data_IF_022364579368
#
_entry.id   IF_022364579368
#
_cell.length_a   1.000
_cell.length_b   1.000
_cell.length_c   1.000
_cell.angle_alpha   90.00
_cell.angle_beta   90.00
_cell.angle_gamma   90.00
#
_symmetry.space_group_name_H-M   'P 1'
#
loop_
_entity.id
_entity.type
_entity.pdbx_description
1 polymer ?
#
# COMPACT_ATOMS: atom_id res chain seq x y z
N UNK A 1 -8.33 25.14 -13.00
CA UNK A 1 -8.70 23.93 -13.33
C UNK A 1 -8.52 23.19 -12.04
N UNK A 2 -9.82 23.01 -11.71
CA UNK A 2 -9.43 22.15 -10.77
C UNK A 2 -9.16 20.40 -10.97
N UNK A 3 -7.64 20.30 -10.53
CA UNK A 3 -7.31 18.98 -10.96
C UNK A 3 -8.16 17.62 -10.50
N UNK A 4 -8.95 17.21 -11.28
CA UNK A 4 -9.70 16.29 -10.91
C UNK A 4 -8.99 14.67 -10.66
N UNK A 5 -9.13 13.60 -9.92
CA UNK A 5 -7.89 12.71 -9.95
C UNK A 5 -8.30 11.87 -11.01
N UNK A 6 -6.90 11.22 -11.44
CA UNK A 6 -7.04 10.83 -12.65
C UNK A 6 -6.80 9.29 -12.62
N UNK A 7 -7.49 8.36 -13.17
CA UNK A 7 -7.04 6.94 -12.90
C UNK A 7 -6.25 6.44 -14.41
N UNK A 8 -5.20 5.96 -13.90
CA UNK A 8 -4.13 5.12 -14.37
C UNK A 8 -4.05 3.88 -14.49
N UNK A 9 -4.63 2.99 -14.06
CA UNK A 9 -5.01 1.50 -14.19
C UNK A 9 -6.44 1.09 -15.31
N UNK A 10 -5.82 0.01 -15.96
CA UNK A 10 -5.93 -0.74 -17.11
C UNK A 10 -8.29 -0.85 -16.58
N UNK A 11 -8.97 0.46 -16.76
CA UNK A 11 -10.20 0.20 -16.94
C UNK A 11 -11.07 0.31 -17.71
N UNK A 12 -10.46 -0.41 -18.55
CA UNK A 12 -11.66 -1.54 -19.57
C UNK A 12 -11.45 -2.80 -18.72
N UNK A 13 -10.56 -3.40 -17.95
CA UNK A 13 -10.26 -4.52 -17.61
C UNK A 13 -10.75 -4.53 -16.20
N UNK A 14 -9.86 -3.48 -15.17
CA UNK A 14 -10.24 -3.40 -13.81
C UNK A 14 -11.78 -2.29 -14.11
N UNK A 15 -12.80 -2.58 -14.33
CA UNK A 15 -13.96 -1.99 -14.74
C UNK A 15 -14.56 -1.89 -13.25
N UNK A 16 -16.28 -0.91 -12.75
CA UNK A 16 -16.70 -0.81 -12.34
C UNK A 16 -17.83 -2.14 -11.99
N UNK A 17 -17.82 -2.50 -13.37
CA UNK A 17 -18.88 -3.69 -13.36
C UNK A 17 -17.78 -5.39 -12.74
N UNK A 18 -16.50 -4.94 -13.20
CA UNK A 18 -15.60 -6.34 -12.51
C UNK A 18 -15.54 -6.72 -11.22
N UNK A 19 -15.09 -5.07 -10.66
CA UNK A 19 -15.20 -5.16 -9.49
C UNK A 19 -16.79 -5.38 -8.85
N UNK A 20 -17.55 -4.94 -9.19
CA UNK A 20 -18.83 -5.25 -8.43
C UNK A 20 -18.83 -6.96 -8.65
N UNK A 21 -18.51 -7.51 -9.56
CA UNK A 21 -18.87 -8.87 -9.83
C UNK A 21 -17.94 -9.85 -8.90
N UNK A 22 -16.91 -9.37 -8.92
CA UNK A 22 -15.58 -9.94 -7.30
C UNK A 22 -16.13 -10.03 -6.40
N UNK A 23 -16.43 -8.98 -6.05
CA UNK A 23 -17.11 -8.92 -4.20
C UNK A 23 -18.37 -9.47 -4.38
N UNK A 24 -19.27 -9.37 -5.68
CA UNK A 24 -20.20 -10.22 -5.13
C UNK A 24 -20.44 -11.34 -5.17
N UNK A 25 -19.32 -12.68 -6.01
CA UNK A 25 -18.84 -13.89 -6.18
C UNK A 25 -18.10 -14.03 -5.12
N UNK A 26 -17.66 -13.10 -4.23
CA UNK A 26 -16.39 -13.51 -2.97
C UNK A 26 -17.00 -12.39 -1.89
N UNK A 27 -17.09 -12.92 -0.40
CA UNK A 27 -17.95 -12.20 0.40
C UNK A 27 -16.62 -11.79 1.10
N UNK A 28 -15.66 -12.63 1.39
CA UNK A 28 -14.30 -11.90 1.40
C UNK A 28 -13.92 -11.30 1.11
N UNK A 29 -13.75 -10.38 -0.19
CA UNK A 29 -13.26 -9.48 -0.93
C UNK A 29 -13.48 -8.06 -0.78
N UNK A 30 -12.65 -7.37 -0.39
CA UNK A 30 -12.88 -5.89 -1.05
C UNK A 30 -11.55 -5.39 -1.90
N UNK A 31 -12.14 -4.42 -2.45
CA UNK A 31 -11.19 -3.66 -3.56
C UNK A 31 -10.69 -2.10 -2.85
N UNK A 32 -9.80 -1.93 -3.07
CA UNK A 32 -8.86 -0.70 -2.22
C UNK A 32 -8.17 -0.59 -3.88
N UNK A 33 -8.26 1.27 -3.86
CA UNK A 33 -7.17 2.10 -4.28
C UNK A 33 -5.84 2.76 -4.09
N UNK A 34 -5.05 2.34 -4.45
CA UNK A 34 -3.55 3.34 -4.01
C UNK A 34 -3.14 4.67 -4.51
N UNK A 35 -2.65 5.46 -4.14
CA UNK A 35 -2.31 6.52 -4.44
C UNK A 35 -0.91 6.99 -4.37
N UNK A 36 -0.65 7.21 -5.95
CA UNK A 36 0.88 7.91 -5.93
C UNK A 36 1.76 6.69 -6.79
N UNK A 37 2.28 6.05 -6.31
CA UNK A 37 3.32 5.09 -7.10
C UNK A 37 4.83 5.69 -7.48
N UNK A 38 5.96 5.28 -8.04
CA UNK A 38 6.72 5.71 -8.17
C UNK A 38 6.62 6.92 -9.60
N UNK A 39 5.89 6.38 -10.58
CA UNK A 39 5.75 7.20 -12.04
C UNK A 39 4.85 6.96 -12.69
N UNK A 40 4.30 7.81 -13.69
CA UNK A 40 3.30 8.24 -14.69
C UNK A 40 3.97 8.78 -15.94
N UNK A 41 3.62 7.76 -16.67
CA UNK A 41 4.24 7.76 -18.36
C UNK A 41 5.75 8.09 -18.11
N UNK A 42 6.50 7.64 -17.18
CA UNK A 42 7.80 7.48 -17.36
C UNK A 42 8.43 8.78 -16.50
N UNK A 43 7.72 9.98 -15.93
CA UNK A 43 7.80 10.80 -15.12
C UNK A 43 7.65 10.69 -13.42
N UNK A 44 8.59 10.81 -12.52
CA UNK A 44 8.21 10.50 -11.49
C UNK A 44 7.32 11.16 -10.44
N UNK A 45 6.57 10.62 -9.65
CA UNK A 45 5.18 11.60 -9.16
C UNK A 45 5.77 11.63 -7.76
N UNK A 46 6.15 13.05 -7.82
CA UNK A 46 6.21 13.60 -6.38
C UNK A 46 4.94 14.00 -5.81
N UNK A 47 4.88 13.76 -4.72
CA UNK A 47 3.99 14.33 -3.64
C UNK A 47 4.15 16.21 -3.56
N UNK A 48 2.75 16.56 -3.95
CA UNK A 48 3.02 18.10 -4.16
C UNK A 48 1.65 18.76 -3.63
N UNK A 49 1.74 19.65 -2.54
CA UNK A 49 0.46 20.44 -2.04
C UNK A 49 0.81 22.26 -2.37
N UNK A 50 -0.34 22.56 -2.86
CA UNK A 50 -0.48 24.47 -2.64
C UNK A 50 -0.69 24.53 -1.34
N UNK A 51 -1.28 24.22 -1.01
CA UNK A 51 -1.55 24.40 0.55
C UNK A 51 -2.42 23.15 1.29
N UNK A 52 -2.35 22.66 2.43
CA UNK A 52 -3.14 21.46 3.12
C UNK A 52 -4.42 21.51 2.57
N UNK A 53 -5.19 22.89 3.11
CA UNK A 53 -6.73 22.71 2.98
C UNK A 53 -7.10 22.69 0.90
N UNK A 54 -6.63 23.38 0.44
CA UNK A 54 -6.72 23.02 -1.14
C UNK A 54 -6.68 21.22 -1.61
N UNK A 55 -5.24 20.71 -1.39
CA UNK A 55 -5.12 19.55 -1.43
C UNK A 55 -5.89 18.73 -1.15
N UNK A 56 -6.65 18.86 0.37
CA UNK A 56 -7.35 18.02 1.11
C UNK A 56 -8.69 17.99 0.55
N UNK A 57 -9.18 19.24 0.18
CA UNK A 57 -10.68 19.24 -0.05
C UNK A 57 -10.52 18.64 -1.81
N UNK A 58 -9.96 18.72 -2.53
CA UNK A 58 -9.45 18.26 -4.07
C UNK A 58 -9.56 16.64 -3.85
N UNK A 59 -8.30 16.14 -3.14
CA UNK A 59 -8.42 14.56 -3.11
C UNK A 59 -9.53 14.17 -2.40
N UNK A 60 -10.04 14.87 -1.60
CA UNK A 60 -11.30 14.06 -0.55
C UNK A 60 -12.46 14.14 -1.80
N UNK A 61 -12.84 15.33 -2.68
CA UNK A 61 -13.87 15.45 -3.65
C UNK A 61 -13.59 14.41 -4.73
N UNK A 62 -12.59 14.23 -5.54
CA UNK A 62 -12.16 13.39 -6.34
C UNK A 62 -12.04 11.62 -6.14
N UNK A 63 -11.60 11.42 -4.72
CA UNK A 63 -11.47 10.06 -4.75
C UNK A 63 -12.75 9.93 -4.24
N UNK A 64 -13.57 10.45 -3.55
CA UNK A 64 -15.31 10.24 -3.11
C UNK A 64 -15.87 9.39 -4.48
N UNK A 65 -15.65 10.57 -5.57
CA UNK A 65 -16.34 10.21 -6.58
C UNK A 65 -15.72 9.30 -7.40
N UNK A 66 -14.50 8.51 -7.49
CA UNK A 66 -13.64 7.17 -7.76
C UNK A 66 -14.31 6.33 -7.11
N UNK A 67 -14.37 6.39 -5.66
CA UNK A 67 -14.80 5.03 -4.72
C UNK A 67 -16.17 4.62 -5.01
N UNK A 68 -17.07 5.86 -5.07
CA UNK A 68 -18.57 5.58 -5.35
C UNK A 68 -18.40 4.94 -7.01
N UNK A 69 -17.87 5.00 -7.95
CA UNK A 69 -18.43 4.87 -8.89
C UNK A 69 -17.75 3.37 -9.06
N UNK A 70 -16.57 3.37 -8.65
CA UNK A 70 -16.38 1.62 -8.37
C UNK A 70 -16.82 0.72 -7.41
N UNK A 71 -17.23 1.18 -6.63
CA UNK A 71 -17.80 0.74 -5.62
C UNK A 71 -16.56 -0.16 -4.45
N UNK A 72 -15.75 0.51 -4.43
CA UNK A 72 -14.51 0.75 -3.38
C UNK A 72 -14.35 0.62 -2.34
N UNK A 73 -13.53 0.30 -1.53
CA UNK A 73 -13.77 -0.02 0.63
C UNK A 73 -12.81 0.64 0.63
N UNK A 74 -11.86 1.04 0.23
CA UNK A 74 -10.70 1.75 0.94
C UNK A 74 -9.45 2.03 -0.04
N UNK A 75 -8.68 2.50 1.06
CA UNK A 75 -7.10 3.78 0.54
C UNK A 75 -5.78 2.95 0.32
N UNK A 76 -4.92 3.21 0.04
CA UNK A 76 -3.84 2.73 -0.09
C UNK A 76 -2.43 4.13 -0.20
N UNK A 77 -1.69 4.81 0.19
CA UNK A 77 -0.88 5.46 0.15
C UNK A 77 0.54 4.67 -0.42
N UNK A 78 0.82 5.21 -1.38
CA UNK A 78 2.01 4.76 -2.12
C UNK A 78 2.62 5.89 -2.55
N UNK A 79 3.03 7.41 -2.19
CA UNK A 79 4.04 7.95 -2.50
C UNK A 79 5.28 7.65 -2.48
N UNK A 80 6.01 7.57 -3.15
CA UNK A 80 7.61 7.16 -3.30
C UNK A 80 8.34 8.71 -3.06
N UNK A 81 8.37 9.51 -3.82
CA UNK A 81 9.19 10.80 -4.33
C UNK A 81 8.56 11.60 -3.70
N UNK A 82 9.36 12.45 -2.98
CA UNK A 82 9.00 13.53 -2.18
C UNK A 82 10.15 14.97 -2.34
N UNK A 83 9.76 15.70 -2.92
CA UNK A 83 10.95 16.88 -2.93
C UNK A 83 10.88 17.90 -1.82
N UNK A 84 12.49 18.73 -2.27
CA UNK A 84 13.12 19.39 -1.12
C UNK A 84 11.80 19.85 -0.45
N UNK A 85 11.38 20.87 -1.24
CA UNK A 85 10.01 22.23 -1.27
C UNK A 85 9.06 21.34 -0.24
N UNK A 86 8.79 19.86 0.17
CA UNK A 86 7.58 19.70 0.45
C UNK A 86 8.15 19.12 1.89
N UNK A 87 7.81 19.33 2.94
CA UNK A 87 7.84 19.47 4.51
C UNK A 87 7.58 18.46 4.59
N UNK A 88 7.76 17.53 5.90
CA UNK A 88 6.96 16.16 5.97
C UNK A 88 5.70 16.40 7.05
N UNK A 89 5.38 17.90 7.34
CA UNK A 89 4.58 17.95 7.58
C UNK A 89 3.48 18.36 7.09
N UNK A 90 3.69 18.85 5.87
CA UNK A 90 2.70 19.12 4.79
C UNK A 90 1.95 17.75 4.12
N UNK A 91 2.72 16.74 3.84
CA UNK A 91 2.32 15.43 3.81
C UNK A 91 1.39 14.84 4.50
N UNK A 92 2.22 14.87 6.08
CA UNK A 92 1.29 13.93 7.60
C UNK A 92 0.20 15.06 7.21
N UNK A 93 -0.11 16.15 6.93
CA UNK A 93 -1.32 16.69 7.35
C UNK A 93 -2.50 16.31 5.95
N UNK A 94 -1.88 16.62 4.95
CA UNK A 94 -2.56 16.01 3.96
C UNK A 94 -3.22 14.54 3.59
N UNK A 95 -1.95 13.78 4.07
CA UNK A 95 -2.94 12.13 4.26
C UNK A 95 -3.62 11.91 5.15
N UNK A 96 -3.05 12.38 6.28
CA UNK A 96 -4.02 12.06 7.59
C UNK A 96 -5.15 12.76 8.00
N UNK A 97 -5.32 13.93 7.27
CA UNK A 97 -6.95 14.74 6.97
C UNK A 97 -7.94 14.25 6.09
N UNK A 98 -6.91 13.56 4.99
CA UNK A 98 -7.17 12.83 3.68
C UNK A 98 -8.29 11.84 4.42
N UNK A 99 -7.52 10.97 5.09
CA UNK A 99 -7.83 9.65 5.24
C UNK A 99 -9.11 9.90 6.65
N UNK A 100 -8.51 10.22 7.63
CA UNK A 100 -9.97 11.03 8.91
C UNK A 100 -10.88 11.15 7.88
N UNK A 101 -11.10 12.29 6.73
CA UNK A 101 -12.55 12.76 6.50
C UNK A 101 -13.48 11.87 5.44
N UNK A 102 -12.19 10.85 4.88
CA UNK A 102 -12.95 9.63 4.21
C UNK A 102 -13.45 8.76 5.36
N UNK A 103 -13.16 7.91 5.85
CA UNK A 103 -13.34 7.10 7.14
C UNK A 103 -14.48 7.92 7.79
N UNK A 104 -14.70 8.97 8.49
CA UNK A 104 -15.77 9.99 8.82
C UNK A 104 -17.18 9.94 8.05
N UNK A 105 -16.84 10.45 7.12
CA UNK A 105 -18.08 10.46 6.17
C UNK A 105 -18.60 9.15 5.53
N UNK A 106 -18.04 8.04 5.73
CA UNK A 106 -18.22 6.63 5.59
C UNK A 106 -17.97 6.37 4.11
N UNK A 107 -17.60 7.08 4.04
CA UNK A 107 -16.91 6.85 2.10
C UNK A 107 -15.73 5.14 1.80
N UNK A 108 -15.12 5.46 2.83
CA UNK A 108 -14.07 3.76 3.35
C UNK A 108 -14.36 3.22 4.30
N UNK A 109 -14.05 1.77 4.69
CA UNK A 109 -14.00 0.97 5.35
C UNK A 109 -12.33 0.75 6.47
N UNK A 110 -11.56 1.12 5.64
CA UNK A 110 -10.16 0.50 5.71
C UNK A 110 -9.25 2.04 4.81
N UNK A 111 -7.85 2.10 5.68
CA UNK A 111 -6.95 3.02 4.47
C UNK A 111 -5.72 1.83 5.16
N UNK A 112 -4.63 1.96 4.43
CA UNK A 112 -3.48 1.55 4.31
C UNK A 112 -2.07 2.43 4.01
N UNK A 113 -0.90 2.27 4.49
CA UNK A 113 0.46 3.09 4.15
C UNK A 113 1.25 2.08 3.30
N UNK A 114 1.90 2.03 2.20
CA UNK A 114 2.94 1.58 1.82
C UNK A 114 4.38 2.16 1.59
N UNK A 115 4.82 2.04 3.20
CA UNK A 115 6.80 2.67 3.40
C UNK A 115 7.47 1.48 2.87
N UNK A 116 8.85 1.93 2.18
CA UNK A 116 9.63 1.43 2.23
C UNK A 116 11.14 1.69 2.79
N UNK A 117 12.07 0.59 2.89
CA UNK A 117 13.01 1.27 3.39
C UNK A 117 14.79 2.41 2.83
N UNK A 118 13.99 3.41 2.87
CA UNK A 118 14.21 4.71 2.17
C UNK A 118 14.29 5.46 3.02
N UNK A 119 15.68 6.56 3.70
CA UNK A 119 15.44 6.87 5.00
C UNK A 119 14.57 8.20 4.59
N UNK A 120 14.80 9.02 3.26
CA UNK A 120 13.28 10.01 3.17
C UNK A 120 11.61 9.44 3.10
N UNK A 121 11.80 8.38 2.49
CA UNK A 121 10.33 7.85 2.38
C UNK A 121 9.71 7.63 3.62
N UNK A 122 10.52 6.66 4.54
CA UNK A 122 10.47 6.10 6.08
C UNK A 122 10.06 7.50 6.58
N UNK A 123 11.02 8.58 7.03
CA UNK A 123 10.70 9.64 7.81
C UNK A 123 9.51 10.51 7.58
N UNK A 124 8.96 10.44 6.26
CA UNK A 124 7.48 10.68 6.00
C UNK A 124 6.26 9.61 6.35
N UNK A 125 6.54 8.46 6.38
CA UNK A 125 5.51 7.94 6.49
C UNK A 125 5.25 7.37 8.14
N UNK A 126 6.50 7.43 9.05
CA UNK A 126 6.55 7.70 10.44
C UNK A 126 5.84 8.45 10.94
N UNK A 127 6.10 9.97 10.31
CA UNK A 127 5.43 11.22 10.73
C UNK A 127 4.28 10.56 10.94
N UNK A 128 3.72 10.27 9.66
CA UNK A 128 2.00 10.12 9.09
C UNK A 128 1.84 9.22 10.09
N UNK A 129 2.36 8.34 10.40
CA UNK A 129 2.05 7.31 11.38
C UNK A 129 2.01 7.48 12.60
N UNK A 130 2.76 8.19 13.57
CA UNK A 130 2.91 9.12 14.89
C UNK A 130 1.78 9.89 15.02
N UNK A 131 1.01 10.23 13.92
CA UNK A 131 0.15 11.56 14.08
C UNK A 131 -1.33 11.03 13.62
N UNK A 132 -1.39 10.07 13.35
CA UNK A 132 -2.99 9.07 12.31
C UNK A 132 -2.66 8.15 12.32
N UNK A 133 -1.99 7.04 13.66
CA UNK A 133 -2.16 5.90 13.40
C UNK A 133 -3.83 5.12 13.67
N UNK A 134 -4.24 5.67 14.00
CA UNK A 134 -5.91 5.47 14.85
C UNK A 134 -6.87 5.67 13.74
N UNK A 135 -6.67 6.18 12.58
CA UNK A 135 -6.91 6.38 11.34
C UNK A 135 -6.51 5.08 10.36
N UNK A 136 -5.36 4.92 10.47
CA UNK A 136 -4.80 3.69 9.30
C UNK A 136 -4.62 2.79 9.87
N UNK A 137 -5.41 1.43 8.92
CA UNK A 137 -5.38 0.17 9.68
C UNK A 137 -4.82 -0.93 9.36
N UNK A 138 -3.51 -0.47 8.24
CA UNK A 138 -2.56 -1.61 7.93
C UNK A 138 -1.10 -0.52 7.35
N UNK A 139 -0.08 -1.75 7.67
CA UNK A 139 1.23 -1.03 6.87
C UNK A 139 1.52 -1.80 5.87
N UNK A 140 1.43 -1.77 4.80
CA UNK A 140 1.73 -2.76 3.43
C UNK A 140 3.58 -2.40 3.03
N UNK A 141 4.56 -2.11 4.50
CA UNK A 141 5.90 -2.27 4.21
C UNK A 141 6.15 -3.18 3.18
N UNK A 142 7.11 -2.57 2.30
CA UNK A 142 7.21 -2.87 0.77
C UNK A 142 9.01 -3.56 0.81
N UNK A 143 8.61 -4.75 2.04
CA UNK A 143 10.16 -5.74 2.03
C UNK A 143 10.91 -6.18 0.82
N UNK A 144 10.04 -6.21 -0.37
CA UNK A 144 10.49 -6.45 -1.73
C UNK A 144 11.62 -5.67 -2.23
N UNK A 145 11.65 -4.25 -1.21
CA UNK A 145 12.78 -3.35 -1.55
C UNK A 145 14.26 -3.68 -1.00
N UNK A 146 14.05 -4.74 -0.11
CA UNK A 146 15.45 -5.36 0.54
C UNK A 146 16.41 -5.71 -0.79
N UNK A 147 17.66 -5.75 -0.49
CA UNK A 147 18.59 -6.58 -1.48
C UNK A 147 18.70 -8.05 -1.79
N UNK A 148 18.96 -8.32 -2.93
CA UNK A 148 18.71 -9.66 -3.48
C UNK A 148 19.63 -10.89 -2.66
N UNK A 149 20.40 -10.21 -1.61
CA UNK A 149 21.20 -11.48 -0.70
C UNK A 149 20.76 -11.00 0.45
N UNK A 150 19.64 -10.56 1.00
CA UNK A 150 18.68 -10.82 1.92
C UNK A 150 18.20 -12.11 2.21
N UNK A 151 18.98 -12.88 3.24
CA UNK A 151 18.51 -14.02 3.84
C UNK A 151 16.97 -14.00 4.46
N UNK A 152 16.32 -15.35 4.85
CA UNK A 152 15.00 -15.40 5.50
C UNK A 152 15.35 -14.64 6.95
N UNK A 153 16.72 -15.15 7.35
CA UNK A 153 16.73 -14.66 9.21
C UNK A 153 16.86 -13.33 8.94
N UNK A 154 17.61 -12.47 7.79
CA UNK A 154 17.46 -10.68 8.07
C UNK A 154 16.32 -10.37 7.36
N UNK A 155 15.05 -11.13 6.61
CA UNK A 155 14.36 -10.60 6.50
C UNK A 155 13.36 -10.75 8.01
N UNK A 156 13.32 -11.69 8.77
CA UNK A 156 12.63 -11.17 9.79
C UNK A 156 13.05 -10.23 10.60
N UNK A 157 14.35 -10.50 10.64
CA UNK A 157 15.29 -9.21 11.68
C UNK A 157 14.56 -7.53 11.32
N UNK A 158 14.67 -7.33 9.96
CA UNK A 158 14.15 -6.00 8.92
C UNK A 158 12.48 -6.32 9.08
N UNK A 159 11.70 -7.10 9.15
CA UNK A 159 10.01 -7.11 9.77
C UNK A 159 9.93 -6.94 11.14
N UNK A 160 10.91 -7.28 12.35
CA UNK A 160 11.03 -7.06 13.77
C UNK A 160 11.60 -5.27 13.78
N UNK A 161 12.27 -4.71 13.03
CA UNK A 161 12.96 -3.65 12.66
C UNK A 161 11.40 -2.23 12.69
N UNK A 162 10.58 -3.56 11.66
CA UNK A 162 9.41 -2.23 11.06
C UNK A 162 8.47 -2.16 12.22
N UNK A 163 8.28 -3.54 12.97
CA UNK A 163 7.40 -3.38 14.02
C UNK A 163 7.78 -1.99 15.08
N UNK A 164 8.80 -2.12 15.14
CA UNK A 164 9.39 -1.11 16.20
C UNK A 164 9.36 0.72 15.57
N UNK A 165 9.20 0.56 13.85
CA UNK A 165 9.11 2.17 13.80
C UNK A 165 7.34 1.94 13.85
N UNK A 166 6.56 1.02 13.13
CA UNK A 166 5.03 1.15 13.20
C UNK A 166 4.25 0.59 14.59
N UNK A 167 4.61 1.27 15.86
CA UNK A 167 3.99 0.59 16.82
C UNK A 167 2.73 0.33 16.83
N UNK A 168 2.37 -1.20 17.69
CA UNK A 168 0.94 -1.17 17.57
C UNK A 168 0.48 -1.58 16.38
N UNK A 169 1.02 -1.79 15.10
CA UNK A 169 0.47 -1.19 13.61
C UNK A 169 0.19 -3.15 13.04
N UNK A 170 -0.84 -2.72 12.26
CA UNK A 170 -0.55 -4.15 11.50
C UNK A 170 -0.26 -4.46 10.51
N UNK A 171 1.30 -4.61 10.56
CA UNK A 171 2.06 -4.46 9.44
C UNK A 171 2.00 -5.88 8.97
N UNK A 172 1.72 -6.06 7.31
CA UNK A 172 2.16 -7.51 6.39
C UNK A 172 3.27 -7.63 5.64
N UNK A 173 3.58 -9.01 5.65
CA UNK A 173 4.75 -9.36 5.23
C UNK A 173 4.51 -9.59 4.27
N UNK A 174 5.88 -9.02 3.22
CA UNK A 174 5.38 -8.61 1.29
C UNK A 174 6.52 -9.01 0.53
N UNK A 175 6.45 -9.11 -0.61
CA UNK A 175 7.30 -10.19 -1.94
C UNK A 175 6.53 -9.51 -2.91
N UNK A 176 7.30 -9.71 -3.80
CA UNK A 176 7.24 -9.50 -5.58
C UNK A 176 7.25 -10.37 -6.36
N UNK A 177 6.43 -10.41 -7.25
CA UNK A 177 6.55 -11.57 -8.19
C UNK A 177 7.09 -11.11 -9.52
N UNK A 178 7.52 -10.08 -9.80
CA UNK A 178 8.38 -9.78 -10.23
C UNK A 178 9.55 -10.27 -10.45
N UNK A 179 10.45 -10.62 -11.68
CA UNK A 179 11.78 -10.99 -11.09
C UNK A 179 13.12 -10.04 -11.63
N UNK A 180 12.95 -8.94 -10.32
CA UNK A 180 13.95 -7.96 -10.96
C UNK A 180 15.11 -7.75 -10.19
N UNK A 181 16.24 -7.73 -10.71
CA UNK A 181 17.76 -7.83 -10.14
C UNK A 181 17.62 -6.84 -9.22
N UNK A 182 18.63 -7.50 -7.95
CA UNK A 182 18.74 -6.39 -6.62
C UNK A 182 17.53 -6.48 -5.64
N UNK A 183 16.77 -7.00 -5.85
CA UNK A 183 15.57 -6.98 -5.06
C UNK A 183 15.62 -8.78 -4.65
N UNK A 184 14.64 -8.82 -2.91
CA UNK A 184 14.65 -10.43 -2.42
C UNK A 184 13.64 -10.94 -3.99
N UNK A 185 13.93 -12.39 -4.22
CA UNK A 185 12.99 -13.39 -4.63
C UNK A 185 11.95 -13.49 -3.69
N UNK A 186 10.67 -13.80 -4.33
CA UNK A 186 9.50 -14.32 -4.58
C UNK A 186 9.80 -15.71 -2.78
N UNK A 187 10.72 -16.30 -3.56
CA UNK A 187 11.15 -17.84 -2.85
C UNK A 187 11.67 -17.90 -1.18
N UNK A 188 12.45 -16.34 -1.19
CA UNK A 188 12.93 -15.95 -0.08
C UNK A 188 11.91 -15.35 0.90
N UNK A 189 11.17 -14.30 -0.09
CA UNK A 189 9.92 -13.53 1.03
C UNK A 189 8.72 -14.50 1.18
N UNK A 190 8.35 -15.99 0.37
CA UNK A 190 7.42 -16.58 1.32
C UNK A 190 8.27 -17.29 2.38
N UNK A 191 9.20 -17.64 2.08
CA UNK A 191 10.00 -18.78 3.42
C UNK A 191 10.29 -17.37 4.57
N UNK A 192 10.11 -16.57 4.37
CA UNK A 192 10.37 -15.74 5.32
C UNK A 192 8.79 -15.27 6.36
N UNK A 193 7.81 -15.35 5.16
CA UNK A 193 6.42 -15.40 6.00
C UNK A 193 5.91 -16.42 6.79
N UNK A 194 6.72 -18.38 6.18
CA UNK A 194 6.78 -19.08 6.85
C UNK A 194 7.35 -19.68 7.97
N UNK A 195 8.42 -18.37 8.25
CA UNK A 195 9.08 -18.45 9.55
C UNK A 195 8.55 -17.29 10.69
N UNK A 196 8.05 -15.87 9.47
CA UNK A 196 7.19 -15.56 10.65
C UNK A 196 5.68 -15.88 11.18
N UNK A 197 5.31 -16.96 10.56
CA UNK A 197 3.98 -17.67 11.23
C UNK A 197 4.38 -18.56 12.07
N UNK A 198 5.56 -19.29 11.66
CA UNK A 198 5.97 -19.93 12.97
C UNK A 198 6.59 -19.43 14.31
N UNK A 199 6.84 -18.12 14.33
CA UNK A 199 7.04 -17.57 15.36
C UNK A 199 5.39 -16.78 15.87
N UNK A 200 4.98 -16.94 15.37
CA UNK A 200 3.35 -16.24 15.80
C UNK A 200 3.49 -14.98 15.67
N UNK A 201 3.86 -14.30 14.45
CA UNK A 201 4.73 -13.10 14.13
C UNK A 201 3.66 -12.38 12.73
N UNK A 202 3.31 -13.41 12.04
CA UNK A 202 2.61 -13.00 10.64
C UNK A 202 1.04 -12.16 10.90
N UNK A 203 0.78 -11.49 10.87
CA UNK A 203 -0.28 -10.64 10.57
C UNK A 203 -0.92 -10.95 9.45
N UNK A 204 -0.08 -10.71 8.36
CA UNK A 204 -0.93 -10.90 6.75
C UNK A 204 0.49 -10.79 6.05
N UNK A 205 -0.08 -10.81 4.48
CA UNK A 205 1.14 -11.12 3.15
C UNK A 205 0.39 -9.89 2.12
N UNK A 206 0.99 -9.60 1.97
CA UNK A 206 0.97 -8.52 -0.08
C UNK A 206 1.57 -9.06 -0.64
N UNK A 207 0.99 -9.02 -2.01
CA UNK A 207 2.36 -9.29 -2.99
C UNK A 207 2.15 -8.15 -4.45
N UNK A 208 3.33 -7.91 -4.53
CA UNK A 208 3.32 -7.14 -5.66
C UNK A 208 3.69 -7.74 -6.98
N UNK A 209 3.23 -7.93 -8.46
CA UNK A 209 1.87 -7.48 -8.59
C UNK A 209 0.97 -8.60 -9.09
N UNK A 210 -0.17 -9.10 -9.08
CA UNK A 210 -1.09 -9.53 -9.80
C UNK A 210 -0.89 -9.79 -11.49
N UNK A 211 -0.32 -8.78 -12.30
CA UNK A 211 0.37 -8.62 -13.38
C UNK A 211 1.42 -9.14 -13.68
N UNK A 212 2.51 -9.22 -12.86
CA UNK A 212 3.19 -9.65 -13.01
C UNK A 212 3.17 -11.24 -12.49
N UNK A 213 2.56 -11.68 -11.83
CA UNK A 213 1.58 -12.93 -11.43
C UNK A 213 0.86 -13.75 -12.58
N UNK A 214 0.58 -13.12 -13.94
CA UNK A 214 -0.24 -13.72 -14.40
C UNK A 214 0.51 -14.77 -15.34
N UNK A 215 1.71 -14.57 -15.50
CA UNK A 215 2.71 -15.89 -16.17
C UNK A 215 2.95 -16.89 -15.75
N UNK A 216 3.18 -17.13 -14.71
CA UNK A 216 4.01 -18.13 -13.42
C UNK A 216 2.09 -18.74 -12.72
N UNK A 217 1.21 -18.07 -13.44
CA UNK A 217 -0.35 -18.78 -12.40
C UNK A 217 -0.61 -18.35 -11.12
N UNK A 218 -0.44 -17.11 -10.58
CA UNK A 218 -0.74 -17.13 -9.19
C UNK A 218 -0.15 -17.88 -8.42
N UNK A 219 1.17 -18.66 -8.52
CA UNK A 219 1.21 -19.66 -7.61
C UNK A 219 2.00 -19.03 -5.80
N UNK A 220 2.50 -18.12 -5.86
CA UNK A 220 2.47 -17.57 -4.66
C UNK A 220 1.33 -16.88 -3.70
N UNK A 221 0.43 -16.42 -4.53
CA UNK A 221 -0.97 -16.07 -4.14
C UNK A 221 -1.59 -17.33 -3.19
N UNK A 222 -1.68 -18.18 -4.19
CA UNK A 222 -2.44 -19.46 -3.50
C UNK A 222 -1.50 -20.00 -2.26
N UNK A 223 0.08 -20.29 -1.84
CA UNK A 223 0.65 -20.55 -1.16
C UNK A 223 0.44 -19.59 0.09
N UNK A 224 0.59 -18.48 -0.63
CA UNK A 224 0.49 -17.42 0.29
C UNK A 224 -0.91 -17.33 1.44
N UNK A 225 -1.53 -17.42 0.96
CA UNK A 225 -3.23 -18.00 1.19
C UNK A 225 -3.59 -19.59 1.93
N UNK A 226 -3.09 -19.98 1.43
CA UNK A 226 -2.61 -21.58 2.37
C UNK A 226 -2.10 -21.78 3.63
N UNK A 227 -0.91 -21.06 3.60
CA UNK A 227 0.02 -20.68 4.67
C UNK A 227 -0.96 -19.68 5.81
N UNK A 228 -1.94 -18.76 5.32
CA UNK A 228 -2.19 -17.75 6.40
C UNK A 228 -3.65 -18.79 6.59
N UNK A 229 -4.28 -19.91 6.75
CA UNK A 229 -5.52 -20.20 6.25
C UNK A 229 -5.35 -21.65 7.44
N UNK A 230 -3.84 -21.93 7.77
CA UNK A 230 -3.35 -23.30 8.02
C UNK A 230 -3.28 -23.20 9.35
#
# INVERSE_FOLDING_TARGET
MLSRGVTFWDTENLSPDAVFAIKQDNSNVKVAVSLGGATVNGADVYFSATSVDSWVSNAVSSLTTIIQEYNLDGIDIDYEKFSDENDTDTFTECIGQLITILKANGVISFASIAPFADPPVQSMYQALWQRYSSVIDYVNFQFYGYDDQTTVDQYVEYFDEQVSNYPEGNILASFMTENTNGQISADTGLSACEELKSQDKLFGIFIWSADDSLQEGFTYEIQSQELLAS
#
